data_IF_464885693540
#
_entry.id   IF_464885693540
#
_cell.length_a   1.000
_cell.length_b   1.000
_cell.length_c   1.000
_cell.angle_alpha   90.00
_cell.angle_beta   90.00
_cell.angle_gamma   90.00
#
_symmetry.space_group_name_H-M   'P 1'
#
loop_
_entity.id
_entity.type
_entity.pdbx_description
1 polymer ?
#
# COMPACT_ATOMS: atom_id res chain seq x y z
N UNK A 1 49.76 -33.88 2.56
CA UNK A 1 51.15 -33.18 3.20
C UNK A 1 50.55 -31.42 2.29
N UNK A 2 51.06 -30.82 3.70
CA UNK A 2 50.80 -29.23 3.47
C UNK A 2 49.72 -28.69 3.94
N UNK A 3 48.43 -28.51 4.49
CA UNK A 3 48.65 -27.13 5.19
C UNK A 3 49.11 -26.06 4.88
N UNK A 4 48.29 -24.84 5.08
CA UNK A 4 48.53 -23.09 5.29
C UNK A 4 47.28 -23.07 5.25
N UNK A 5 46.56 -22.36 6.59
CA UNK A 5 46.92 -21.57 7.59
C UNK A 5 46.31 -20.15 6.93
N UNK A 6 44.93 -19.49 7.62
CA UNK A 6 44.68 -18.19 8.04
C UNK A 6 44.77 -16.73 7.85
N UNK A 7 43.84 -16.31 7.88
CA UNK A 7 43.76 -14.69 7.75
C UNK A 7 42.21 -14.14 8.59
N UNK A 8 42.45 -13.68 9.65
CA UNK A 8 41.54 -13.51 10.66
C UNK A 8 41.92 -11.84 10.42
N UNK A 9 40.53 -11.02 10.42
CA UNK A 9 40.47 -9.47 10.46
C UNK A 9 39.59 -9.31 11.30
N UNK A 10 39.88 -8.94 12.52
CA UNK A 10 38.19 -8.85 13.42
C UNK A 10 38.54 -6.97 13.15
N UNK A 11 37.91 -6.20 12.59
CA UNK A 11 37.52 -5.04 13.39
C UNK A 11 36.52 -4.59 14.12
N UNK A 12 36.84 -4.34 15.24
CA UNK A 12 36.03 -3.73 16.10
C UNK A 12 35.74 -2.25 16.02
N UNK A 13 34.25 -1.67 15.47
CA UNK A 13 34.31 0.14 15.95
C UNK A 13 33.53 -0.10 16.93
N UNK A 14 33.63 0.40 18.08
CA UNK A 14 32.50 0.75 19.34
C UNK A 14 32.85 2.09 18.77
N UNK A 15 31.32 2.76 18.81
CA UNK A 15 31.04 4.05 18.85
C UNK A 15 29.90 4.64 19.65
N UNK A 16 30.58 4.70 20.97
CA UNK A 16 29.09 4.75 21.83
C UNK A 16 29.28 6.91 21.51
N UNK A 17 27.96 6.97 21.07
CA UNK A 17 27.89 8.40 21.57
C UNK A 17 26.64 8.27 22.35
N UNK A 18 26.35 8.97 23.31
CA UNK A 18 25.62 9.01 24.60
C UNK A 18 25.40 10.09 24.40
N UNK A 19 23.97 10.54 24.57
CA UNK A 19 23.26 11.70 24.74
C UNK A 19 21.68 12.02 24.60
N UNK A 20 21.45 12.60 26.08
CA UNK A 20 20.21 13.50 26.48
C UNK A 20 19.11 12.34 26.83
N UNK A 21 18.86 11.77 28.25
CA UNK A 21 17.79 11.21 29.21
C UNK A 21 17.02 12.93 29.10
N UNK A 22 15.86 13.00 28.26
CA UNK A 22 14.65 13.78 28.35
C UNK A 22 13.30 13.11 28.87
N UNK A 23 13.44 13.33 30.12
CA UNK A 23 11.95 12.85 30.80
C UNK A 23 11.07 13.77 30.50
N UNK A 24 9.50 12.97 29.87
CA UNK A 24 8.84 13.94 30.28
C UNK A 24 7.25 13.07 30.01
N UNK A 25 6.97 12.86 31.58
CA UNK A 25 5.43 13.23 32.10
C UNK A 25 4.90 12.08 31.04
N UNK A 26 3.94 11.35 32.24
CA UNK A 26 2.83 10.78 31.91
C UNK A 26 1.74 11.41 31.97
N UNK A 27 1.45 10.59 30.29
CA UNK A 27 0.58 10.76 29.18
C UNK A 27 -0.22 9.57 29.72
N UNK A 28 -1.72 9.73 30.08
CA UNK A 28 -2.84 8.76 30.81
C UNK A 28 -3.07 7.82 29.03
N UNK A 29 -3.25 6.60 29.42
CA UNK A 29 -4.08 5.61 28.56
C UNK A 29 -4.76 6.16 28.28
N UNK A 30 -5.54 7.43 27.52
CA UNK A 30 -6.67 7.29 26.34
C UNK A 30 -6.65 5.34 25.76
N UNK A 31 -7.47 4.86 25.99
CA UNK A 31 -8.15 3.72 24.99
C UNK A 31 -8.52 4.88 23.80
N UNK A 32 -7.61 4.44 22.89
CA UNK A 32 -7.74 5.22 21.45
C UNK A 32 -9.19 5.04 20.44
N UNK A 33 -9.90 5.93 21.13
CA UNK A 33 -10.75 5.83 20.38
C UNK A 33 -10.39 6.49 18.65
N UNK A 34 -11.00 5.38 17.44
CA UNK A 34 -10.36 5.70 16.34
C UNK A 34 -10.90 7.39 16.56
N UNK A 35 -10.14 8.15 15.71
CA UNK A 35 -10.57 9.55 15.76
C UNK A 35 -10.97 9.43 14.12
N UNK A 36 -12.27 9.11 14.15
CA UNK A 36 -13.17 9.06 12.85
C UNK A 36 -12.68 10.18 12.25
N UNK A 37 -12.03 9.09 10.42
CA UNK A 37 -12.71 10.48 9.53
C UNK A 37 -11.34 11.30 8.67
N UNK A 38 -10.22 10.94 8.77
CA UNK A 38 -9.42 11.25 8.00
C UNK A 38 -8.89 10.99 7.44
N UNK A 39 -8.78 10.39 5.45
CA UNK A 39 -8.12 9.79 5.42
C UNK A 39 -6.44 9.86 5.24
N UNK A 40 -5.69 8.61 5.35
CA UNK A 40 -4.30 9.04 4.86
C UNK A 40 -4.05 9.12 3.97
N UNK A 41 -3.04 10.55 3.87
CA UNK A 41 -2.55 10.77 2.27
C UNK A 41 -1.38 9.74 2.61
N UNK A 42 -0.94 9.12 0.86
CA UNK A 42 0.61 8.68 0.62
C UNK A 42 0.39 9.01 -0.48
N UNK A 43 1.66 9.37 -0.59
CA UNK A 43 2.62 9.47 -2.36
C UNK A 43 2.81 7.93 -3.03
N UNK A 44 2.90 8.15 -4.32
CA UNK A 44 3.44 6.75 -4.60
C UNK A 44 4.94 6.59 -4.50
N UNK A 45 5.43 5.47 -4.24
CA UNK A 45 6.70 4.96 -4.44
C UNK A 45 7.59 3.61 -4.77
N UNK A 46 8.19 4.20 -5.94
CA UNK A 46 8.58 3.48 -6.95
C UNK A 46 9.97 2.58 -6.54
N UNK A 47 10.01 1.28 -7.55
CA UNK A 47 9.41 0.80 -8.15
C UNK A 47 8.26 -0.23 -7.42
N UNK A 48 6.81 -0.14 -8.22
CA UNK A 48 5.69 -0.73 -7.31
C UNK A 48 5.02 -1.65 -8.38
N UNK A 49 5.75 -1.86 -9.57
CA UNK A 49 5.14 -2.13 -10.42
C UNK A 49 4.76 -3.98 -10.27
N UNK A 50 5.27 -4.57 -9.55
CA UNK A 50 4.55 -5.97 -9.53
C UNK A 50 4.09 -6.05 -8.25
N UNK A 51 3.52 -7.12 -8.32
CA UNK A 51 2.88 -8.14 -6.70
C UNK A 51 3.92 -8.33 -5.38
N UNK A 52 5.50 -8.14 -5.94
CA UNK A 52 6.39 -8.48 -5.31
C UNK A 52 7.06 -7.08 -4.58
N UNK A 53 6.79 -6.24 -5.63
CA UNK A 53 7.35 -4.85 -5.41
C UNK A 53 5.97 -3.45 -5.09
N UNK A 54 5.15 -4.43 -4.29
CA UNK A 54 3.55 -3.80 -4.33
C UNK A 54 3.52 -2.67 -3.17
N UNK A 55 3.45 -1.72 -3.53
CA UNK A 55 3.44 -0.45 -2.04
C UNK A 55 2.83 -0.56 -0.93
N UNK A 56 3.08 -1.39 0.10
CA UNK A 56 2.17 -1.69 1.38
C UNK A 56 1.67 -0.26 1.67
N UNK A 57 0.25 -0.04 1.63
CA UNK A 57 -0.37 0.79 2.05
C UNK A 57 -0.55 0.82 3.51
N UNK A 58 -1.17 -0.13 4.38
CA UNK A 58 -1.37 -0.44 5.57
C UNK A 58 -2.16 -1.19 6.02
N UNK A 59 -2.44 -1.16 7.31
CA UNK A 59 -3.72 -2.03 7.28
C UNK A 59 -5.15 -1.34 7.58
N UNK A 60 -6.61 -2.58 7.25
CA UNK A 60 -7.61 -1.76 6.71
C UNK A 60 -8.57 -2.36 7.29
N UNK A 61 -9.45 -1.48 8.17
CA UNK A 61 -10.61 -1.35 9.02
C UNK A 61 -12.15 -0.83 8.65
N UNK A 62 -13.09 -1.04 8.97
CA UNK A 62 -14.15 -0.05 8.69
C UNK A 62 -14.28 1.42 9.30
N UNK A 63 -14.58 2.10 8.31
CA UNK A 63 -14.04 3.66 8.46
C UNK A 63 -12.51 4.06 8.42
N UNK A 64 -11.94 3.39 7.67
CA UNK A 64 -10.38 3.45 7.80
C UNK A 64 -10.65 4.31 5.63
N UNK A 65 -9.61 5.05 5.27
CA UNK A 65 -9.42 5.96 4.27
C UNK A 65 -7.83 6.06 3.69
N UNK A 66 -7.24 5.47 2.82
CA UNK A 66 -6.52 5.84 1.85
C UNK A 66 -6.55 6.61 0.86
N UNK A 67 -5.86 7.76 0.64
CA UNK A 67 -5.61 8.87 -0.79
C UNK A 67 -4.08 8.28 -0.89
N UNK A 68 -3.83 7.85 -2.33
CA UNK A 68 -3.16 7.80 -2.83
C UNK A 68 -2.79 9.17 -4.18
N UNK A 69 -1.67 9.66 -3.86
CA UNK A 69 -1.24 10.61 -5.39
C UNK A 69 -0.26 9.54 -6.03
N UNK A 70 -0.58 9.02 -7.17
CA UNK A 70 0.24 8.30 -8.17
C UNK A 70 0.38 8.86 -9.60
N UNK A 71 1.07 7.97 -10.29
CA UNK A 71 1.50 8.68 -11.73
C UNK A 71 2.05 7.32 -12.36
N UNK A 72 1.45 6.99 -13.65
CA UNK A 72 1.89 6.36 -15.02
C UNK A 72 2.89 6.82 -16.17
N UNK A 73 3.83 6.77 -15.83
CA UNK A 73 5.05 7.39 -16.63
C UNK A 73 4.61 7.27 -17.70
N UNK A 74 4.60 5.57 -18.37
CA UNK A 74 4.43 5.70 -19.91
C UNK A 74 3.72 4.05 -19.78
N UNK A 75 2.92 4.03 -20.83
CA UNK A 75 1.69 2.93 -21.36
C UNK A 75 2.40 1.69 -20.79
N UNK A 76 3.35 1.26 -20.44
CA UNK A 76 4.02 0.29 -20.06
C UNK A 76 4.43 -0.10 -18.87
N UNK A 77 4.19 1.14 -17.73
CA UNK A 77 3.90 1.32 -16.51
C UNK A 77 2.79 0.67 -15.42
N UNK A 78 3.30 -0.19 -14.55
CA UNK A 78 2.25 -0.90 -13.07
C UNK A 78 2.05 0.09 -11.89
N UNK A 79 1.25 0.47 -11.74
CA UNK A 79 1.45 0.51 -9.87
C UNK A 79 0.73 -0.36 -9.11
N UNK A 80 1.10 -1.06 -8.33
CA UNK A 80 0.70 -2.00 -7.53
C UNK A 80 0.46 -1.66 -6.01
N UNK A 81 -0.28 -1.83 -5.72
CA UNK A 81 -0.77 -1.03 -3.87
C UNK A 81 -1.34 -2.12 -3.34
N UNK A 82 -1.08 -2.65 -2.11
CA UNK A 82 -1.26 -3.65 -0.97
C UNK A 82 -2.00 -2.73 0.15
N UNK A 83 -2.54 -3.76 0.60
CA UNK A 83 -3.63 -3.41 2.16
C UNK A 83 -3.96 -4.88 2.55
N UNK A 84 -4.07 -4.64 3.69
CA UNK A 84 -4.19 -5.98 4.87
C UNK A 84 -5.68 -5.82 5.30
N UNK A 85 -7.04 -6.52 4.72
CA UNK A 85 -8.28 -6.34 5.36
C UNK A 85 -8.29 -7.23 6.42
N UNK A 86 -8.42 -6.14 7.45
CA UNK A 86 -8.31 -6.99 9.12
C UNK A 86 -9.66 -6.99 9.62
N UNK A 87 -10.93 -6.92 8.95
CA UNK A 87 -12.28 -7.10 9.19
C UNK A 87 -13.26 -7.03 8.04
N UNK A 88 -14.51 -7.65 8.44
CA UNK A 88 -15.67 -7.35 6.97
C UNK A 88 -15.82 -6.24 6.92
N UNK A 89 -15.87 -6.17 5.60
CA UNK A 89 -16.22 -4.62 5.22
C UNK A 89 -16.60 -4.64 3.72
N UNK A 90 -16.65 -3.55 2.95
CA UNK A 90 -16.94 -3.36 1.49
C UNK A 90 -15.87 -2.01 1.10
N UNK A 91 -14.52 -2.66 0.63
CA UNK A 91 -13.72 -1.91 0.00
C UNK A 91 -14.23 -1.35 -1.11
N UNK A 92 -14.70 0.51 -1.03
CA UNK A 92 -14.70 1.03 -2.34
C UNK A 92 -13.56 1.93 -2.84
N UNK A 93 -13.08 1.21 -4.25
CA UNK A 93 -11.80 1.88 -4.51
C UNK A 93 -12.38 2.98 -5.65
N UNK A 94 -12.02 3.85 -5.72
CA UNK A 94 -11.86 5.32 -6.52
C UNK A 94 -10.13 5.56 -7.31
N UNK A 95 -10.32 5.87 -8.95
CA UNK A 95 -9.46 6.05 -9.31
C UNK A 95 -10.29 7.31 -10.17
N UNK A 96 -9.53 8.51 -9.92
CA UNK A 96 -9.63 9.57 -10.65
C UNK A 96 -8.20 9.94 -11.24
N UNK A 97 -8.33 10.33 -12.58
CA UNK A 97 -7.43 10.56 -13.19
C UNK A 97 -7.70 11.58 -15.02
N UNK A 98 -6.75 12.28 -15.48
CA UNK A 98 -7.31 13.48 -16.46
C UNK A 98 -8.25 12.38 -17.56
N UNK A 99 -9.57 13.24 -18.04
CA UNK A 99 -10.43 12.64 -19.25
C UNK A 99 -9.26 12.39 -20.60
N UNK A 100 -8.07 12.43 -20.86
CA UNK A 100 -7.11 12.47 -21.91
C UNK A 100 -6.31 10.97 -21.74
N UNK A 101 -6.47 10.59 -20.59
CA UNK A 101 -5.98 9.31 -20.03
C UNK A 101 -7.06 8.08 -19.71
N UNK A 102 -6.56 6.95 -19.95
CA UNK A 102 -7.83 5.40 -19.57
C UNK A 102 -6.75 5.02 -18.79
N UNK A 103 -7.18 4.60 -17.56
CA UNK A 103 -6.36 3.59 -16.54
C UNK A 103 -7.56 2.68 -15.85
N UNK A 104 -6.98 1.11 -15.64
CA UNK A 104 -8.01 0.48 -15.20
C UNK A 104 -7.58 0.14 -14.09
N UNK A 105 -8.36 -0.01 -13.19
CA UNK A 105 -8.30 -0.96 -12.08
C UNK A 105 -8.02 -2.09 -11.75
N UNK A 106 -7.67 -3.19 -10.95
CA UNK A 106 -7.57 -5.08 -11.25
C UNK A 106 -7.38 -4.98 -9.80
N UNK A 107 -8.11 -5.80 -8.92
CA UNK A 107 -7.90 -6.22 -7.78
C UNK A 107 -7.66 -7.76 -7.34
N UNK A 108 -6.42 -8.06 -6.81
CA UNK A 108 -5.92 -9.65 -6.94
C UNK A 108 -6.05 -9.93 -5.31
N UNK A 109 -6.32 -10.99 -5.05
CA UNK A 109 -6.05 -11.69 -3.72
C UNK A 109 -4.15 -11.76 -3.46
N UNK A 110 -3.59 -11.25 -2.63
CA UNK A 110 -1.93 -11.27 -2.81
C UNK A 110 -1.38 -12.15 -1.97
N UNK A 111 -2.24 -13.47 -1.25
CA UNK A 111 -1.48 -14.62 -1.06
C UNK A 111 -1.91 -15.75 -1.96
N UNK A 112 -2.91 -15.52 -3.22
CA UNK A 112 -3.11 -16.55 -3.91
C UNK A 112 -2.56 -16.44 -5.30
N UNK A 113 -2.08 -14.71 -5.54
CA UNK A 113 -2.55 -14.03 -6.68
C UNK A 113 -3.97 -13.99 -7.56
N UNK A 114 -4.88 -14.74 -6.77
CA UNK A 114 -5.99 -15.11 -7.64
C UNK A 114 -6.82 -13.56 -7.84
N UNK A 115 -7.24 -13.69 -9.06
CA UNK A 115 -8.37 -12.44 -9.69
C UNK A 115 -9.41 -12.27 -8.93
N UNK A 116 -10.24 -10.94 -8.63
CA UNK A 116 -11.17 -10.57 -7.91
C UNK A 116 -12.13 -10.05 -8.52
N UNK A 117 -11.48 -8.58 -9.32
CA UNK A 117 -12.31 -8.22 -10.16
C UNK A 117 -11.38 -7.14 -10.97
N UNK A 118 -12.26 -6.56 -12.16
CA UNK A 118 -11.64 -5.66 -13.17
C UNK A 118 -12.99 -4.57 -12.92
N UNK A 119 -12.71 -3.10 -12.85
CA UNK A 119 -13.23 -2.41 -12.57
C UNK A 119 -12.98 -0.97 -14.17
N UNK A 120 -12.68 -1.36 -15.20
CA UNK A 120 -12.00 -0.98 -16.41
C UNK A 120 -12.89 -0.34 -16.73
N UNK A 121 -13.52 0.69 -16.74
CA UNK A 121 -14.73 1.77 -17.63
C UNK A 121 -14.00 3.29 -18.25
N UNK A 122 -14.17 3.67 -19.63
CA UNK A 122 -14.79 4.45 -20.33
C UNK A 122 -14.96 6.02 -19.38
N UNK A 123 -15.44 5.94 -17.78
CA UNK A 123 -15.94 6.52 -17.18
C UNK A 123 -15.36 7.25 -16.25
N UNK A 124 -14.29 8.41 -15.87
CA UNK A 124 -13.79 8.61 -14.81
C UNK A 124 -15.10 9.78 -14.03
N UNK A 125 -14.47 9.71 -12.75
CA UNK A 125 -13.49 8.81 -11.84
C UNK A 125 -14.00 7.18 -12.27
N UNK A 126 -12.90 6.17 -12.42
CA UNK A 126 -13.97 4.82 -11.81
C UNK A 126 -14.23 4.30 -10.54
N UNK A 127 -14.77 3.27 -10.48
CA UNK A 127 -15.26 3.13 -9.16
C UNK A 127 -15.68 1.56 -9.08
N UNK A 128 -15.12 0.86 -8.02
CA UNK A 128 -14.80 -0.38 -7.43
C UNK A 128 -15.23 -0.39 -6.36
N UNK A 129 -16.59 -1.57 -5.74
CA UNK A 129 -17.27 -1.91 -4.50
C UNK A 129 -16.90 -3.22 -4.50
N UNK A 130 -16.58 -3.73 -3.66
CA UNK A 130 -15.85 -4.92 -3.36
C UNK A 130 -16.64 -5.47 -1.66
N UNK A 131 -17.08 -6.57 -1.72
CA UNK A 131 -17.33 -7.26 -0.23
C UNK A 131 -16.36 -7.66 0.23
N UNK A 132 -15.61 -7.79 1.50
CA UNK A 132 -14.62 -8.42 1.68
C UNK A 132 -15.38 -9.14 2.98
N UNK A 133 -15.13 -10.37 3.29
CA UNK A 133 -15.92 -11.56 4.48
C UNK A 133 -14.78 -12.13 5.04
N UNK A 134 -14.22 -11.28 6.10
CA UNK A 134 -12.93 -12.22 7.16
C UNK A 134 -13.50 -12.55 7.92
N UNK A 135 -12.84 -14.04 8.04
CA UNK A 135 -13.79 -15.12 9.17
C UNK A 135 -12.57 -15.53 9.88
N UNK A 136 -11.66 -15.98 9.92
CA UNK A 136 -9.96 -16.27 10.49
C UNK A 136 -8.85 -16.09 10.28
N UNK A 137 -8.73 -14.98 9.46
CA UNK A 137 -7.47 -14.49 8.99
C UNK A 137 -7.51 -13.14 7.99
N UNK A 138 -6.73 -12.23 8.06
CA UNK A 138 -6.68 -11.29 7.53
C UNK A 138 -6.82 -11.60 6.19
N UNK A 139 -7.18 -10.45 5.46
CA UNK A 139 -7.34 -11.08 3.57
C UNK A 139 -5.99 -9.70 3.04
N UNK A 140 -4.65 -10.11 2.60
CA UNK A 140 -4.02 -9.41 1.63
C UNK A 140 -4.96 -8.99 0.37
N UNK A 141 -4.94 -7.73 -0.19
CA UNK A 141 -5.60 -7.57 -1.72
C UNK A 141 -4.63 -6.32 -2.42
N UNK A 142 -4.08 -6.76 -3.19
CA UNK A 142 -3.14 -6.19 -4.27
C UNK A 142 -4.45 -5.34 -5.37
N UNK A 143 -4.18 -3.86 -5.30
CA UNK A 143 -4.65 -3.04 -6.07
C UNK A 143 -3.74 -2.74 -7.27
N UNK A 144 -4.28 -2.61 -8.56
CA UNK A 144 -3.16 -2.74 -9.23
C UNK A 144 -4.13 -1.88 -10.13
N UNK A 145 -2.96 -0.75 -10.90
CA UNK A 145 -3.25 -0.11 -11.98
C UNK A 145 -2.65 -0.20 -13.34
N UNK A 146 -3.28 -0.57 -14.08
CA UNK A 146 -3.30 -0.16 -15.74
C UNK A 146 -3.44 1.10 -16.41
N UNK A 147 -2.22 1.10 -17.62
CA UNK A 147 -2.81 2.13 -18.43
C UNK A 147 -3.47 1.03 -19.94
N UNK A 148 -4.55 1.97 -20.10
CA UNK A 148 -5.34 1.49 -21.42
C UNK A 148 -4.82 2.55 -22.31
N UNK A 149 -4.47 3.73 -21.98
CA UNK A 149 -4.28 4.82 -23.17
C UNK A 149 -3.26 5.50 -22.17
N UNK A 150 -2.81 5.90 -22.89
CA UNK A 150 -1.72 7.46 -22.14
C UNK A 150 -1.03 7.03 -20.96
N UNK A 151 -0.14 8.17 -20.59
CA UNK A 151 0.30 8.25 -19.14
C UNK A 151 0.28 9.34 -18.17
N UNK A 152 0.26 9.67 -17.24
CA UNK A 152 -0.45 11.12 -16.03
C UNK A 152 -0.42 10.44 -14.87
N UNK A 153 -0.76 11.89 -14.22
CA UNK A 153 -1.20 11.11 -12.74
C UNK A 153 -2.54 10.70 -12.28
N UNK A 154 -2.65 10.28 -11.56
CA UNK A 154 -3.72 10.09 -10.69
C UNK A 154 -4.17 10.01 -9.03
N UNK A 155 -5.42 9.72 -8.52
CA UNK A 155 -5.53 9.77 -7.12
C UNK A 155 -6.17 8.49 -7.10
N UNK A 156 -5.83 7.63 -6.42
CA UNK A 156 -6.87 6.50 -5.70
C UNK A 156 -6.85 6.57 -4.28
N UNK A 157 -8.77 6.40 -4.20
CA UNK A 157 -8.75 6.57 -2.90
C UNK A 157 -9.59 5.26 -2.43
N UNK A 158 -8.82 4.63 -1.32
CA UNK A 158 -9.18 3.31 -0.59
C UNK A 158 -10.42 3.78 0.46
N UNK A 159 -11.65 3.44 0.42
CA UNK A 159 -12.54 3.64 1.66
C UNK A 159 -13.03 2.48 1.86
N UNK A 160 -13.35 2.04 3.33
CA UNK A 160 -13.55 1.13 3.79
C UNK A 160 -15.21 1.12 5.18
N UNK A 161 -16.05 0.22 4.02
CA UNK A 161 -17.19 0.77 4.30
C UNK A 161 -18.11 -0.56 5.68
#
# INVERSE_FOLDING_TARGET
MTHRRRGWVDIVGILMMAGALGSCGGGDHDDGGRAGGGCVLVREVEPNNTFLTAQFLGDMFVDDCFIVDGSIFNPADVDSYRVLIQESLNLVVTLDHSPFVDFDIQLFDADTGTFILDCGSNVVPEVCVVPFAVRSRDIAVDIVITSVVGAGTYTLTLDAQ
#
